data_IF_232642099125
#
_entry.id   IF_232642099125
#
_cell.length_a   1.000
_cell.length_b   1.000
_cell.length_c   1.000
_cell.angle_alpha   90.00
_cell.angle_beta   90.00
_cell.angle_gamma   90.00
#
_symmetry.space_group_name_H-M   'P 1'
#
loop_
_entity.id
_entity.type
_entity.pdbx_description
1 polymer ?
#
# COMPACT_ATOMS: atom_id res chain seq x y z
N UNK A 1 -3.12 6.72 5.26
CA UNK A 1 -1.74 7.10 5.45
C UNK A 1 -1.16 5.95 5.02
N UNK A 2 0.09 5.11 5.18
CA UNK A 2 0.48 3.61 5.35
C UNK A 2 2.03 3.66 5.60
N UNK A 3 2.47 2.61 5.62
CA UNK A 3 3.71 1.95 6.18
C UNK A 3 4.05 0.99 4.78
N UNK A 4 5.45 1.32 4.84
CA UNK A 4 6.49 -0.22 4.03
C UNK A 4 6.79 -0.94 4.77
N UNK A 5 6.64 -2.70 5.09
CA UNK A 5 7.22 -3.52 5.22
C UNK A 5 8.17 -4.08 4.49
N UNK A 6 9.38 -3.99 4.25
CA UNK A 6 9.92 -4.60 2.67
C UNK A 6 9.36 -3.86 2.20
N UNK A 7 8.86 -4.70 0.90
CA UNK A 7 8.17 -4.02 -0.44
C UNK A 7 7.16 -4.09 -0.20
N UNK A 8 6.27 -4.57 1.07
CA UNK A 8 5.10 -4.51 1.10
C UNK A 8 4.32 -3.58 1.57
N UNK A 9 2.88 -2.63 1.45
CA UNK A 9 2.17 -1.65 1.94
C UNK A 9 1.28 -2.70 3.02
N UNK A 10 1.25 -1.44 4.32
CA UNK A 10 0.76 -1.61 5.63
C UNK A 10 -0.39 -0.24 5.47
N UNK A 11 -1.62 -0.61 5.40
CA UNK A 11 -2.10 0.84 6.05
C UNK A 11 -2.36 0.79 7.48
N UNK A 12 -2.20 2.12 7.82
CA UNK A 12 -2.47 2.31 9.31
C UNK A 12 -4.22 2.87 9.31
N UNK A 13 -4.51 1.85 10.43
CA UNK A 13 -5.74 2.07 10.92
C UNK A 13 -6.07 2.64 12.49
N UNK A 14 -4.71 2.72 13.04
CA UNK A 14 -5.03 3.95 14.21
C UNK A 14 -4.09 4.83 14.52
N UNK A 15 -4.22 5.30 15.28
CA UNK A 15 -3.46 6.68 15.55
C UNK A 15 -3.91 6.53 17.07
N UNK A 16 -3.05 6.49 18.09
CA UNK A 16 -2.43 6.51 19.48
C UNK A 16 -1.86 7.54 19.42
N UNK A 17 -1.73 8.80 20.15
CA UNK A 17 -1.17 10.15 20.79
C UNK A 17 -1.39 10.09 22.42
N UNK A 18 -0.09 10.30 22.35
CA UNK A 18 -0.09 10.80 24.72
C UNK A 18 1.13 11.29 24.70
N UNK A 19 1.07 12.10 25.79
CA UNK A 19 2.44 12.66 26.33
C UNK A 19 3.32 12.30 27.25
N UNK A 20 4.45 12.44 26.73
CA UNK A 20 5.82 11.67 27.85
C UNK A 20 6.64 12.73 27.98
N UNK A 21 6.79 13.36 28.78
CA UNK A 21 8.24 14.38 29.41
C UNK A 21 7.83 15.67 28.63
N UNK A 22 6.24 15.86 28.98
CA UNK A 22 5.99 17.24 28.10
C UNK A 22 5.84 17.50 26.54
N UNK A 23 5.64 16.42 25.69
CA UNK A 23 6.02 15.69 24.59
C UNK A 23 4.75 15.34 23.63
N UNK A 24 3.63 15.53 22.83
CA UNK A 24 3.30 14.57 22.10
C UNK A 24 3.99 13.94 21.16
N UNK A 25 3.49 12.53 21.54
CA UNK A 25 4.03 11.74 21.02
C UNK A 25 2.99 10.79 20.23
N UNK A 26 3.26 10.84 19.08
CA UNK A 26 1.74 9.97 17.73
C UNK A 26 2.71 8.47 17.80
N UNK A 27 1.54 7.04 17.97
CA UNK A 27 2.24 6.57 17.55
C UNK A 27 1.10 5.54 16.18
N UNK A 28 1.29 5.26 15.24
CA UNK A 28 0.24 4.59 14.34
C UNK A 28 0.40 3.10 14.04
N UNK A 29 -0.87 2.43 13.89
CA UNK A 29 -1.01 1.06 14.57
C UNK A 29 -1.39 0.35 13.17
N UNK A 30 -1.07 -0.57 12.77
CA UNK A 30 -1.79 -1.21 11.31
C UNK A 30 -2.71 -2.12 11.82
N UNK A 31 -3.00 -3.01 13.20
CA UNK A 31 -4.35 -3.88 13.63
C UNK A 31 -4.40 -3.29 14.88
N UNK A 32 -5.54 -4.11 15.38
CA UNK A 32 -6.02 -3.90 16.80
C UNK A 32 -4.88 -4.64 17.81
N UNK A 33 -4.54 -5.47 17.78
CA UNK A 33 -3.52 -6.24 18.00
C UNK A 33 -2.24 -5.34 18.34
N UNK A 34 -1.46 -4.84 17.58
CA UNK A 34 -0.35 -3.40 17.69
C UNK A 34 -1.27 -2.61 18.37
N UNK A 35 -2.24 -1.85 18.69
CA UNK A 35 -2.72 -1.05 19.26
C UNK A 35 -2.80 -1.51 20.60
N UNK A 36 -3.75 -2.65 21.06
CA UNK A 36 -3.24 -3.56 21.92
C UNK A 36 -2.50 -3.27 22.61
N UNK A 37 -1.08 -3.62 22.41
CA UNK A 37 0.34 -3.76 22.24
C UNK A 37 0.52 -2.43 23.15
N UNK A 38 0.20 -1.00 22.47
CA UNK A 38 1.25 0.00 22.56
C UNK A 38 0.10 0.58 23.86
N UNK A 39 -1.07 0.37 24.10
CA UNK A 39 -2.51 0.73 25.28
C UNK A 39 -2.00 0.25 25.77
N UNK A 40 -1.46 -0.74 26.04
CA UNK A 40 -1.18 -1.92 27.66
C UNK A 40 0.37 -1.37 27.89
N UNK A 41 1.25 -1.17 27.15
CA UNK A 41 2.78 -0.39 27.72
C UNK A 41 2.41 0.86 27.88
N UNK A 42 1.82 2.32 27.24
CA UNK A 42 1.43 3.53 27.96
C UNK A 42 0.60 3.12 29.35
N UNK A 43 -0.79 1.94 29.44
CA UNK A 43 -1.27 2.07 30.69
C UNK A 43 -0.28 1.64 31.67
N UNK A 44 0.32 0.82 31.74
CA UNK A 44 1.42 0.07 32.38
C UNK A 44 2.59 1.48 32.98
N UNK A 45 2.51 2.08 31.79
CA UNK A 45 3.78 3.38 32.42
C UNK A 45 2.56 4.45 33.37
N UNK A 46 1.49 4.10 32.89
CA UNK A 46 0.47 5.16 34.04
C UNK A 46 0.33 6.61 32.99
N UNK A 47 -0.19 6.64 31.16
CA UNK A 47 0.33 7.64 30.59
C UNK A 47 -0.73 7.80 30.45
N UNK A 48 -0.83 8.83 30.36
CA UNK A 48 -2.64 9.02 29.03
C UNK A 48 -2.59 9.16 28.02
N UNK A 49 -3.20 8.45 27.02
CA UNK A 49 -3.17 8.36 25.94
C UNK A 49 -5.05 8.63 25.05
N UNK A 50 -5.06 8.85 23.79
CA UNK A 50 -6.30 8.44 23.13
C UNK A 50 -5.95 8.01 21.98
N UNK A 51 -6.81 7.46 21.86
CA UNK A 51 -6.83 6.45 20.27
C UNK A 51 -7.71 6.75 19.58
N UNK A 52 -7.42 7.24 18.12
CA UNK A 52 -8.36 7.40 17.12
C UNK A 52 -8.35 6.75 15.92
N UNK A 53 -9.25 6.40 15.69
CA UNK A 53 -9.77 5.11 14.72
C UNK A 53 -9.15 6.03 13.14
N UNK A 54 -8.32 5.56 12.52
CA UNK A 54 -8.42 6.13 11.05
C UNK A 54 -9.06 5.22 9.85
N UNK A 55 -10.11 6.10 9.27
CA UNK A 55 -10.96 5.58 7.99
C UNK A 55 -10.31 5.28 6.48
N UNK A 56 -9.89 3.74 6.60
CA UNK A 56 -8.98 3.48 5.33
C UNK A 56 -10.32 3.01 4.26
N UNK A 57 -11.56 3.04 4.38
CA UNK A 57 -12.54 2.61 3.66
C UNK A 57 -12.12 2.59 2.44
N UNK A 58 -11.90 3.72 1.50
CA UNK A 58 -11.44 4.01 0.73
C UNK A 58 -10.04 3.47 -0.26
N UNK A 59 -9.19 3.25 0.83
CA UNK A 59 -7.74 3.10 0.68
C UNK A 59 -7.84 1.34 0.70
N UNK A 60 -8.23 0.27 1.00
CA UNK A 60 -8.06 -0.81 0.69
C UNK A 60 -7.24 -1.64 -0.35
N UNK A 61 -7.59 -0.87 -1.72
CA UNK A 61 -7.39 -1.54 -2.30
C UNK A 61 -5.60 -1.23 -2.60
N UNK A 62 -5.28 -0.17 -2.31
CA UNK A 62 -3.56 -0.02 -1.71
C UNK A 62 -3.05 -1.11 -0.69
N UNK A 63 -3.40 -1.79 -0.04
CA UNK A 63 -3.04 -2.52 1.45
C UNK A 63 -2.71 -4.21 0.51
N UNK A 64 -1.06 -4.31 1.08
CA UNK A 64 -0.51 -5.57 0.55
C UNK A 64 -0.16 -5.65 -0.53
N UNK A 65 -0.44 -4.29 -1.32
CA UNK A 65 0.77 -4.22 -2.60
C UNK A 65 2.05 -4.21 -2.48
N UNK A 66 2.85 -4.75 -3.60
CA UNK A 66 4.36 -4.68 -3.46
C UNK A 66 4.97 -3.32 -4.56
N UNK A 67 5.65 -2.34 -3.86
CA UNK A 67 6.38 -1.46 -4.36
C UNK A 67 8.13 -1.33 -3.94
N UNK A 68 9.00 -1.40 -5.36
CA UNK A 68 10.35 -1.13 -4.88
C UNK A 68 11.00 -0.21 -4.17
N UNK A 69 10.02 1.22 -3.62
CA UNK A 69 10.36 2.00 -2.75
C UNK A 69 9.15 2.69 -2.04
N UNK A 70 9.36 3.49 -1.21
CA UNK A 70 8.38 3.96 -0.96
C UNK A 70 7.81 5.40 -1.59
N UNK A 71 8.78 5.87 -2.49
CA UNK A 71 8.11 6.94 -3.09
C UNK A 71 7.15 6.69 -4.89
N UNK A 72 7.46 4.81 -4.91
CA UNK A 72 6.85 4.93 -5.94
C UNK A 72 5.52 4.08 -5.65
N UNK A 73 5.20 3.63 -3.90
CA UNK A 73 4.15 3.70 -3.33
C UNK A 73 3.01 4.69 -3.17
N UNK A 74 4.21 6.06 -2.70
CA UNK A 74 3.36 7.30 -2.42
C UNK A 74 2.71 7.93 -3.88
N UNK A 75 3.42 7.75 -4.50
CA UNK A 75 3.08 8.20 -6.10
C UNK A 75 1.60 7.82 -6.15
N UNK A 76 1.46 6.21 -6.50
CA UNK A 76 0.41 5.32 -6.63
C UNK A 76 -0.85 5.57 -5.55
N UNK A 77 -0.26 5.75 -4.33
CA UNK A 77 -1.39 6.13 -3.36
C UNK A 77 -1.49 7.11 -3.26
N UNK A 78 -0.95 8.49 -4.02
CA UNK A 78 -1.70 9.83 -4.41
C UNK A 78 -2.50 9.90 -5.60
N UNK A 79 -1.78 9.25 -6.99
CA UNK A 79 -2.90 9.22 -7.95
C UNK A 79 -3.94 8.29 -7.38
N UNK A 80 -4.22 7.57 -6.90
CA UNK A 80 -5.62 7.11 -6.40
C UNK A 80 -6.10 5.67 -6.79
N UNK A 81 -6.58 4.73 -6.72
CA UNK A 81 -7.57 3.09 -7.25
C UNK A 81 -7.87 3.46 -8.75
N UNK A 82 -8.52 4.47 -9.22
CA UNK A 82 -8.74 4.43 -10.56
C UNK A 82 -7.52 4.75 -11.70
N UNK A 83 -6.30 5.15 -11.61
CA UNK A 83 -5.66 6.21 -11.85
C UNK A 83 -4.63 4.85 -11.90
N UNK A 84 -4.10 3.95 -10.27
CA UNK A 84 -3.81 3.05 -11.03
C UNK A 84 -4.18 1.63 -11.84
N UNK A 85 -5.42 1.54 -11.45
CA UNK A 85 -6.31 0.39 -12.74
C UNK A 85 -6.04 0.74 -14.11
N UNK A 86 -6.27 1.68 -14.45
CA UNK A 86 -5.92 2.60 -15.71
C UNK A 86 -4.34 1.92 -16.45
N UNK A 87 -3.80 2.32 -15.40
CA UNK A 87 -2.26 2.07 -16.10
C UNK A 87 -2.03 0.96 -16.05
N UNK A 88 -2.75 -0.28 -14.83
CA UNK A 88 -2.48 -1.34 -15.27
C UNK A 88 -3.19 -2.01 -16.46
N UNK A 89 -4.16 -1.98 -16.46
CA UNK A 89 -4.77 -2.03 -18.06
C UNK A 89 -4.25 -1.98 -19.15
N UNK A 90 -3.68 -0.78 -19.60
CA UNK A 90 -2.72 0.09 -20.26
C UNK A 90 -1.27 -0.85 -20.59
N UNK A 91 -0.69 -1.23 -19.52
CA UNK A 91 0.48 -2.30 -19.45
C UNK A 91 -0.10 -3.19 -19.85
N UNK A 92 -0.97 -3.99 -19.32
CA UNK A 92 -1.75 -5.54 -19.93
C UNK A 92 -2.13 -5.53 -21.10
N UNK A 93 -2.22 -4.50 -21.75
CA UNK A 93 -2.72 -4.08 -23.29
C UNK A 93 -1.45 -4.08 -24.10
N UNK A 94 -0.67 -3.09 -23.81
CA UNK A 94 0.58 -2.82 -24.39
C UNK A 94 1.73 -4.27 -24.53
N UNK A 95 1.77 -4.90 -23.88
CA UNK A 95 2.16 -6.18 -23.58
C UNK A 95 1.29 -7.36 -24.15
N UNK A 96 -0.02 -7.39 -24.57
CA UNK A 96 -0.77 -8.18 -25.45
C UNK A 96 -0.10 -8.47 -26.65
N UNK A 97 -0.35 -6.89 -26.91
CA UNK A 97 -0.28 -6.31 -28.39
C UNK A 97 1.42 -6.80 -28.92
N UNK A 98 2.85 -6.51 -27.94
CA UNK A 98 3.77 -6.92 -28.09
C UNK A 98 3.99 -8.53 -28.76
N UNK A 99 3.14 -9.27 -27.97
CA UNK A 99 3.34 -10.91 -27.70
C UNK A 99 2.41 -11.23 -28.73
N UNK A 100 1.40 -10.84 -29.19
CA UNK A 100 0.95 -10.70 -30.63
C UNK A 100 1.61 -10.60 -32.19
N UNK A 101 2.39 -8.80 -31.88
CA UNK A 101 3.62 -8.69 -32.81
C UNK A 101 4.49 -10.14 -32.76
N UNK A 102 5.15 -10.27 -31.75
CA UNK A 102 5.97 -11.26 -31.86
C UNK A 102 5.64 -12.83 -32.37
N UNK A 103 4.56 -13.14 -32.06
CA UNK A 103 3.57 -14.32 -32.53
C UNK A 103 3.61 -13.91 -34.48
N UNK A 104 2.99 -13.01 -34.64
CA UNK A 104 3.15 -12.78 -36.21
C UNK A 104 4.51 -12.78 -37.02
N UNK A 105 5.68 -12.14 -36.19
CA UNK A 105 6.43 -12.24 -36.62
C UNK A 105 7.40 -13.84 -36.86
N UNK A 106 7.10 -14.60 -36.10
CA UNK A 106 7.30 -15.88 -35.99
C UNK A 106 6.68 -16.53 -36.73
N UNK A 107 5.83 -16.15 -37.30
CA UNK A 107 4.54 -17.36 -38.04
C UNK A 107 5.43 -17.06 -39.72
N UNK A 108 5.47 -15.39 -39.90
CA UNK A 108 6.32 -15.28 -40.94
C UNK A 108 7.52 -15.57 -41.52
N UNK A 109 7.72 -15.54 -40.16
CA UNK A 109 9.27 -16.16 -40.24
C UNK A 109 9.38 -17.73 -40.58
N UNK A 110 8.79 -18.87 -40.35
CA UNK A 110 8.39 -19.87 -40.33
C UNK A 110 7.55 -20.26 -41.02
N UNK A 111 6.68 -19.84 -42.06
CA UNK A 111 6.08 -20.32 -43.25
C UNK A 111 4.64 -21.15 -43.16
N UNK A 112 4.13 -20.68 -41.35
CA UNK A 112 3.10 -21.26 -41.03
C UNK A 112 2.51 -19.97 -41.11
N UNK A 113 1.06 -19.78 -42.20
CA UNK A 113 -0.33 -19.20 -41.48
C UNK A 113 -0.87 -19.77 -40.51
N UNK A 114 -1.06 -18.36 -40.08
CA UNK A 114 -2.26 -18.63 -38.58
C UNK A 114 -3.07 -18.83 -38.66
#
# INVERSE_FOLDING_TARGET
MFRMLGKKVELYRYKVTYTENEEVMIEYCISEEHKNEIEQVLTDKEIMFETTLIDQTGNEWFNGLEFDSYDVALEVFNKGEQAYLQEKQRQELVDSLRLRSDIDYIAIMSGVEI
#
